data_IF_840087990919
#
_entry.id   IF_840087990919
#
_cell.length_a   1.000
_cell.length_b   1.000
_cell.length_c   1.000
_cell.angle_alpha   90.00
_cell.angle_beta   90.00
_cell.angle_gamma   90.00
#
_symmetry.space_group_name_H-M   'P 1'
#
loop_
_entity.id
_entity.type
_entity.pdbx_description
1 polymer ?
#
# COMPACT_ATOMS: atom_id res chain seq x y z
N UNK A 1 7.11 -3.73 -16.43
CA UNK A 1 8.07 -3.07 -14.56
C UNK A 1 9.36 -4.34 -15.24
N UNK A 2 9.59 -5.29 -15.99
CA UNK A 2 10.76 -5.98 -15.95
C UNK A 2 11.76 -4.99 -16.39
N UNK A 3 11.51 -3.95 -17.70
CA UNK A 3 12.28 -3.35 -18.46
C UNK A 3 12.43 -1.74 -17.89
N UNK A 4 12.28 -1.39 -17.06
CA UNK A 4 12.48 -0.20 -16.19
C UNK A 4 14.08 -0.23 -15.35
N UNK A 5 14.54 -1.34 -14.98
CA UNK A 5 15.69 -1.12 -13.86
C UNK A 5 16.70 0.21 -14.55
N UNK A 6 16.88 -0.20 -15.58
CA UNK A 6 17.91 1.53 -16.52
C UNK A 6 17.87 2.20 -16.20
N UNK A 7 16.20 3.01 -16.32
CA UNK A 7 15.46 4.09 -16.13
C UNK A 7 15.39 4.74 -14.39
N UNK A 8 15.60 3.79 -13.92
CA UNK A 8 15.46 3.84 -12.21
C UNK A 8 16.77 4.13 -11.94
N UNK A 9 17.93 3.40 -12.87
CA UNK A 9 19.11 3.61 -12.19
C UNK A 9 19.79 5.31 -12.68
N UNK A 10 19.47 5.18 -14.00
CA UNK A 10 19.64 6.72 -14.45
C UNK A 10 19.24 7.85 -14.10
N UNK A 11 17.81 7.90 -13.13
CA UNK A 11 17.56 8.38 -12.38
C UNK A 11 17.32 8.70 -10.75
N UNK A 12 18.16 7.76 -10.93
CA UNK A 12 18.92 7.54 -9.18
C UNK A 12 20.14 8.58 -9.28
N UNK A 13 20.72 8.23 -10.44
CA UNK A 13 21.89 8.60 -10.53
C UNK A 13 21.56 10.63 -10.85
N UNK A 14 20.65 10.85 -11.87
CA UNK A 14 20.46 12.26 -11.88
C UNK A 14 20.08 13.02 -10.35
N UNK A 15 19.35 12.38 -9.52
CA UNK A 15 18.67 12.39 -8.06
C UNK A 15 19.78 13.05 -7.61
N UNK A 16 21.08 12.11 -7.50
CA UNK A 16 22.13 12.10 -6.55
C UNK A 16 22.72 13.33 -7.46
N UNK A 17 23.08 13.80 -8.86
CA UNK A 17 24.40 14.33 -9.44
C UNK A 17 23.62 16.32 -8.65
N UNK A 18 22.09 16.07 -8.77
CA UNK A 18 21.26 17.46 -8.20
C UNK A 18 21.21 17.46 -6.90
N UNK A 19 21.32 16.68 -6.05
CA UNK A 19 21.43 16.41 -4.77
C UNK A 19 20.23 16.50 -4.11
N UNK A 20 19.28 16.31 -5.16
CA UNK A 20 17.58 15.43 -4.90
C UNK A 20 17.77 14.41 -4.18
N UNK A 21 18.28 14.07 -2.62
CA UNK A 21 17.92 12.94 -2.95
C UNK A 21 16.68 11.90 -2.38
N UNK A 22 15.47 12.55 -2.11
CA UNK A 22 13.93 12.39 -1.85
C UNK A 22 13.10 12.44 -3.05
N UNK A 23 14.39 12.63 -4.37
CA UNK A 23 13.34 12.93 -5.53
C UNK A 23 12.54 10.87 -5.74
N UNK A 24 11.46 11.21 -6.65
CA UNK A 24 10.91 10.02 -7.03
C UNK A 24 11.92 9.59 -8.09
N UNK A 25 12.17 8.38 -8.34
CA UNK A 25 12.98 7.82 -8.99
C UNK A 25 12.44 6.44 -9.76
N UNK A 26 11.39 6.15 -9.63
CA UNK A 26 10.62 5.11 -10.46
C UNK A 26 9.79 5.83 -11.67
N UNK A 27 9.53 5.38 -12.65
CA UNK A 27 9.13 5.61 -14.15
C UNK A 27 7.22 5.27 -14.03
N UNK A 28 6.78 6.22 -14.00
CA UNK A 28 5.09 6.06 -13.72
C UNK A 28 4.60 6.46 -12.58
N UNK A 29 5.78 6.98 -11.36
CA UNK A 29 5.31 7.42 -10.65
C UNK A 29 4.50 8.28 -10.37
N UNK A 30 3.42 8.87 -10.13
CA UNK A 30 2.32 10.24 -10.29
C UNK A 30 3.19 11.16 -9.61
N UNK A 31 3.70 12.02 -9.86
CA UNK A 31 4.30 13.60 -9.50
C UNK A 31 2.96 14.70 -9.03
N UNK A 32 2.76 14.32 -7.78
CA UNK A 32 1.52 15.61 -7.55
C UNK A 32 2.02 16.56 -6.84
N UNK A 33 1.22 17.58 -7.37
CA UNK A 33 1.50 18.82 -6.59
C UNK A 33 0.81 19.33 -5.01
N UNK A 34 1.45 19.58 -4.65
CA UNK A 34 0.66 19.53 -2.93
C UNK A 34 -0.78 20.40 -3.35
N UNK A 35 -1.10 20.62 -3.84
CA UNK A 35 -2.98 21.32 -4.09
C UNK A 35 -3.45 19.79 -4.57
N UNK A 36 -3.15 19.07 -5.91
CA UNK A 36 -3.09 18.02 -6.35
C UNK A 36 -3.54 16.80 -5.35
N UNK A 37 -2.43 17.09 -4.38
CA UNK A 37 -2.63 15.80 -3.27
C UNK A 37 -3.41 16.07 -1.93
N UNK A 38 -3.43 17.56 -1.82
CA UNK A 38 -4.70 17.84 -1.00
C UNK A 38 -6.04 17.53 -1.23
N UNK A 39 -6.42 17.95 -2.62
CA UNK A 39 -7.43 17.45 -3.22
C UNK A 39 -8.04 15.65 -3.56
N UNK A 40 -6.65 15.37 -3.85
CA UNK A 40 -6.86 13.76 -3.70
C UNK A 40 -7.21 13.22 -2.71
N UNK A 41 -6.48 13.48 -1.27
CA UNK A 41 -6.65 12.81 -0.37
C UNK A 41 -8.19 13.34 0.34
N UNK A 42 -8.46 14.58 0.07
CA UNK A 42 -9.95 14.63 0.66
C UNK A 42 -11.10 14.09 0.02
N UNK A 43 -11.27 14.50 -1.13
CA UNK A 43 -11.97 13.26 -1.98
C UNK A 43 -11.29 11.66 -1.56
N UNK A 44 -10.68 11.37 -1.58
CA UNK A 44 -10.33 10.15 -0.89
C UNK A 44 -11.33 9.58 0.63
N UNK A 45 -10.93 10.17 1.49
CA UNK A 45 -11.71 10.67 2.97
C UNK A 45 -13.37 10.59 2.98
N UNK A 46 -14.10 11.21 1.89
CA UNK A 46 -14.87 11.84 1.19
C UNK A 46 -15.97 10.37 0.98
N UNK A 47 -14.55 9.88 0.00
CA UNK A 47 -15.65 8.66 -1.34
C UNK A 47 -15.93 7.51 -0.35
N UNK A 48 -14.89 7.34 0.78
CA UNK A 48 -14.59 5.91 1.54
C UNK A 48 -16.49 5.71 2.48
N UNK A 49 -16.74 6.71 2.45
CA UNK A 49 -17.87 6.59 2.92
C UNK A 49 -19.48 6.23 2.15
N UNK A 50 -19.27 6.10 0.57
CA UNK A 50 -19.99 6.07 -0.36
C UNK A 50 -20.12 4.44 -0.53
N UNK A 51 -21.30 4.49 -0.81
CA UNK A 51 -21.98 2.97 -1.09
C UNK A 51 -20.70 2.73 -2.25
N UNK A 52 -20.73 3.26 -3.04
CA UNK A 52 -20.00 2.72 -4.58
C UNK A 52 -18.78 2.47 -4.20
N UNK A 53 -18.24 3.37 -2.61
CA UNK A 53 -16.88 2.79 -2.26
C UNK A 53 -16.79 1.32 -2.01
N UNK A 54 -17.68 1.03 -0.89
CA UNK A 54 -17.81 -0.66 -0.37
C UNK A 54 -17.87 -1.66 -1.38
N UNK A 55 -18.71 -1.53 -2.46
CA UNK A 55 -18.78 -2.58 -3.71
C UNK A 55 -17.71 -2.48 -4.00
N UNK A 56 -16.92 -1.55 -4.41
CA UNK A 56 -15.42 -1.84 -5.24
C UNK A 56 -14.61 -2.30 -4.26
N UNK A 57 -14.38 -1.93 -3.27
CA UNK A 57 -13.76 -2.29 -1.99
C UNK A 57 -13.82 -3.89 -2.00
N UNK A 58 -15.17 -4.60 -1.51
CA UNK A 58 -15.24 -5.71 -1.80
C UNK A 58 -14.63 -6.61 -3.18
N UNK A 59 -14.81 -6.04 -4.82
CA UNK A 59 -14.22 -6.31 -5.53
C UNK A 59 -12.65 -6.39 -5.43
N UNK A 60 -11.94 -5.72 -5.08
CA UNK A 60 -10.72 -5.43 -4.99
C UNK A 60 -10.40 -6.50 -3.90
N UNK A 61 -10.65 -6.95 -3.07
CA UNK A 61 -10.53 -7.34 -1.71
C UNK A 61 -10.62 -9.10 -2.20
N UNK A 62 -11.35 -9.36 -2.92
CA UNK A 62 -11.68 -10.20 -3.75
C UNK A 62 -10.78 -10.85 -4.29
N UNK A 63 -10.35 -9.70 -5.59
CA UNK A 63 -9.17 -10.15 -6.27
C UNK A 63 -7.58 -10.10 -5.81
N UNK A 64 -7.41 -9.60 -4.72
CA UNK A 64 -6.91 -9.62 -4.28
C UNK A 64 -6.10 -10.92 -3.41
N UNK A 65 -7.31 -11.52 -2.30
CA UNK A 65 -7.37 -12.75 -1.72
C UNK A 65 -6.79 -14.12 -3.01
N UNK A 66 -7.42 -13.59 -4.27
CA UNK A 66 -7.30 -14.75 -5.54
C UNK A 66 -5.86 -14.69 -5.63
N UNK A 67 -5.31 -13.40 -6.01
CA UNK A 67 -3.85 -13.31 -6.16
C UNK A 67 -2.70 -13.35 -5.09
N UNK A 68 -3.18 -13.41 -3.91
CA UNK A 68 -2.67 -14.01 -2.63
C UNK A 68 -2.50 -15.11 -2.43
N UNK A 69 -3.70 -15.92 -2.76
CA UNK A 69 -3.70 -17.54 -2.53
C UNK A 69 -3.07 -17.90 -4.24
N UNK A 70 -2.65 -17.24 -5.23
CA UNK A 70 -1.96 -18.01 -6.38
C UNK A 70 -0.67 -17.93 -6.04
N UNK A 71 -0.17 -16.86 -5.23
CA UNK A 71 0.85 -16.66 -4.64
C UNK A 71 1.72 -17.40 -3.82
N UNK A 72 0.88 -17.55 -2.81
CA UNK A 72 0.54 -18.88 -2.03
C UNK A 72 1.14 -20.34 -2.59
N UNK A 73 0.87 -20.67 -3.56
CA UNK A 73 1.15 -22.01 -4.31
C UNK A 73 3.05 -21.98 -4.36
N UNK A 74 3.45 -21.00 -4.39
CA UNK A 74 5.15 -20.73 -4.91
C UNK A 74 5.42 -20.44 -3.85
N UNK A 75 5.18 -19.96 -2.79
CA UNK A 75 5.74 -19.45 -1.53
C UNK A 75 5.72 -20.44 -0.32
N UNK A 76 7.01 -20.31 -0.05
CA UNK A 76 6.57 -21.07 1.16
C UNK A 76 7.57 -19.93 2.75
N UNK A 77 6.76 -20.21 3.22
CA UNK A 77 6.79 -19.49 4.84
C UNK A 77 7.35 -20.30 5.83
N UNK A 78 8.27 -19.67 6.81
CA UNK A 78 9.16 -20.05 8.13
C UNK A 78 9.03 -19.04 8.64
N UNK A 79 8.95 -20.25 10.09
CA UNK A 79 9.00 -18.81 11.34
C UNK A 79 7.99 -18.34 11.98
N UNK A 80 7.04 -19.42 11.19
CA UNK A 80 5.29 -18.88 11.39
C UNK A 80 5.21 -18.93 13.22
N UNK A 81 5.51 -19.97 13.79
CA UNK A 81 5.62 -20.40 15.21
C UNK A 81 6.00 -19.21 16.26
N UNK A 82 6.47 -18.56 15.77
CA UNK A 82 7.35 -17.19 15.94
C UNK A 82 5.94 -16.17 16.64
N UNK A 83 5.19 -16.45 16.06
CA UNK A 83 3.62 -15.37 15.80
C UNK A 83 2.90 -16.18 16.98
N UNK A 84 3.00 -17.41 17.27
CA UNK A 84 1.80 -17.63 18.25
C UNK A 84 1.14 -17.27 19.73
N UNK A 85 2.81 -16.41 19.89
CA UNK A 85 2.97 -15.49 21.44
C UNK A 85 1.71 -13.81 21.04
N UNK A 86 1.35 -13.51 19.40
CA UNK A 86 1.33 -12.62 19.42
C UNK A 86 -0.01 -12.33 19.34
N UNK A 87 -0.71 -12.18 20.24
CA UNK A 87 -2.24 -12.11 20.53
C UNK A 87 -2.82 -10.60 20.52
N UNK A 88 -3.60 -10.34 19.32
CA UNK A 88 -4.76 -9.08 19.06
C UNK A 88 -3.53 -8.27 17.88
N UNK A 89 -4.15 -7.03 17.69
CA UNK A 89 -3.75 -6.39 16.10
C UNK A 89 -2.41 -6.23 16.78
N UNK A 90 -1.21 -5.70 15.24
CA UNK A 90 0.00 -5.79 15.14
C UNK A 90 0.28 -4.85 13.58
N UNK A 91 1.78 -4.25 13.98
CA UNK A 91 1.85 -3.62 13.19
C UNK A 91 2.87 -4.50 12.54
N UNK A 92 3.01 -4.97 10.81
CA UNK A 92 4.14 -5.44 10.16
C UNK A 92 4.58 -4.97 9.32
N UNK A 93 6.20 -4.90 9.86
CA UNK A 93 7.47 -4.49 8.54
C UNK A 93 8.01 -5.47 7.63
N UNK A 94 7.57 -4.96 6.95
CA UNK A 94 9.27 -6.46 5.83
C UNK A 94 9.73 -5.26 4.82
N UNK A 95 11.08 -6.03 4.22
CA UNK A 95 11.76 -5.42 3.62
C UNK A 95 11.29 -5.65 1.95
N UNK A 96 11.09 -4.22 1.37
CA UNK A 96 10.69 -4.51 0.29
C UNK A 96 11.61 -4.56 -1.20
N UNK A 97 11.67 -5.45 -1.85
CA UNK A 97 12.00 -5.90 -2.92
C UNK A 97 11.31 -6.43 -4.54
N UNK A 98 9.75 -6.59 -4.00
CA UNK A 98 8.84 -6.62 -5.45
C UNK A 98 8.00 -6.23 -5.29
N UNK A 99 7.09 -5.76 -6.02
CA UNK A 99 5.46 -5.10 -6.30
C UNK A 99 4.64 -6.37 -5.72
N UNK A 100 5.19 -8.19 -5.53
CA UNK A 100 4.74 -9.00 -5.00
C UNK A 100 4.41 -9.06 -3.45
N UNK A 101 5.58 -8.02 -2.78
CA UNK A 101 5.93 -7.92 -1.75
C UNK A 101 4.23 -7.77 -0.50
N UNK A 102 3.50 -6.67 -1.13
CA UNK A 102 2.41 -7.66 -0.26
C UNK A 102 1.26 -8.01 -0.38
N UNK A 103 1.74 -9.05 -1.18
CA UNK A 103 0.75 -10.20 -1.52
C UNK A 103 1.30 -11.79 -0.64
N UNK A 104 3.00 -11.71 -0.57
CA UNK A 104 3.80 -12.37 0.10
C UNK A 104 3.26 -12.02 1.70
N UNK A 105 3.43 -11.08 2.39
CA UNK A 105 3.03 -11.17 3.71
C UNK A 105 1.74 -10.82 3.88
N UNK A 106 0.75 -10.71 2.77
CA UNK A 106 -0.46 -10.78 3.59
C UNK A 106 -0.76 -12.50 3.37
N UNK A 107 -0.23 -13.33 2.31
CA UNK A 107 -0.13 -15.09 2.59
C UNK A 107 0.31 -14.98 3.96
N UNK A 108 1.39 -14.59 4.19
CA UNK A 108 2.20 -15.02 5.65
C UNK A 108 1.49 -14.94 6.87
N UNK A 109 0.16 -13.58 7.25
CA UNK A 109 0.18 -12.92 8.21
C UNK A 109 -1.24 -14.10 7.80
N UNK A 110 -2.25 -14.51 6.74
CA UNK A 110 -3.03 -15.08 7.09
C UNK A 110 -2.76 -17.03 7.53
N UNK A 111 -1.62 -17.73 6.99
CA UNK A 111 -1.14 -18.83 7.26
C UNK A 111 -1.40 -18.27 9.30
N UNK A 112 -0.96 -17.03 9.84
CA UNK A 112 -0.88 -17.09 11.29
C UNK A 112 -2.03 -16.80 11.74
N UNK A 113 -3.13 -16.65 11.50
CA UNK A 113 -4.31 -16.31 11.60
C UNK A 113 -4.79 -14.85 11.73
N UNK A 114 -4.14 -13.87 10.84
CA UNK A 114 -4.45 -12.94 11.10
C UNK A 114 -4.87 -12.66 9.12
N UNK A 115 -6.41 -12.03 9.97
CA UNK A 115 -7.41 -12.43 8.62
C UNK A 115 -7.74 -10.77 8.25
N UNK A 116 -7.65 -10.08 8.65
CA UNK A 116 -7.95 -8.05 8.37
C UNK A 116 -6.54 -7.77 7.92
N UNK A 117 -5.87 -7.05 6.92
CA UNK A 117 -4.28 -6.50 6.87
C UNK A 117 -4.76 -5.40 6.42
N UNK A 118 -4.26 -4.22 6.44
CA UNK A 118 -4.52 -3.18 6.15
C UNK A 118 -3.24 -2.90 5.21
N UNK A 119 -2.86 -2.06 4.28
CA UNK A 119 -1.31 -1.84 3.55
C UNK A 119 -1.48 -0.53 3.73
N UNK A 120 0.24 0.08 4.41
CA UNK A 120 0.44 1.25 4.66
C UNK A 120 1.08 1.54 2.94
N UNK A 121 0.42 2.73 2.16
CA UNK A 121 0.88 3.15 0.87
C UNK A 121 1.27 4.70 0.68
N UNK A 122 1.99 4.60 -0.38
CA UNK A 122 2.09 6.20 -0.40
C UNK A 122 0.90 6.96 -0.88
N UNK A 123 0.52 8.10 -0.57
CA UNK A 123 -0.86 8.75 -1.22
C UNK A 123 -0.57 9.04 -2.76
N UNK A 124 0.36 9.15 -3.45
CA UNK A 124 0.42 9.07 -4.86
C UNK A 124 -0.03 8.50 -5.56
N UNK A 125 0.04 6.75 -4.98
CA UNK A 125 -0.30 5.28 -5.71
C UNK A 125 -2.27 5.82 -5.62
N UNK A 126 -2.49 6.53 -4.69
CA UNK A 126 -4.03 6.65 -5.28
C UNK A 126 -4.50 7.33 -6.62
N UNK A 127 -3.43 8.34 -7.18
CA UNK A 127 -3.83 8.70 -8.56
C UNK A 127 -3.37 7.96 -9.55
N UNK A 128 -2.79 6.58 -9.71
CA UNK A 128 -2.48 5.68 -10.27
C UNK A 128 -3.83 5.39 -11.46
N UNK A 129 -3.48 4.79 -12.74
CA UNK A 129 -4.44 4.65 -13.20
C UNK A 129 -4.88 3.04 -13.46
N UNK A 130 -5.96 2.56 -14.45
CA UNK A 130 -5.78 0.95 -14.83
C UNK A 130 -6.13 0.36 -13.68
N UNK A 131 -5.82 -0.75 -13.83
CA UNK A 131 -5.79 -2.08 -12.62
C UNK A 131 -5.29 -2.03 -11.15
N UNK A 132 -3.86 -1.41 -11.33
CA UNK A 132 -2.87 -1.16 -10.42
C UNK A 132 -3.29 0.07 -9.52
N UNK A 133 -3.88 1.09 -10.02
CA UNK A 133 -4.74 2.50 -9.49
C UNK A 133 -5.89 1.54 -8.39
N UNK A 134 -6.80 1.15 -9.59
CA UNK A 134 -7.54 0.38 -8.88
C UNK A 134 -7.59 -0.78 -7.52
N UNK A 135 -6.41 -1.38 -7.43
CA UNK A 135 -5.77 -1.83 -6.30
C UNK A 135 -5.38 -1.03 -5.47
N UNK A 136 -4.67 -0.16 -5.86
CA UNK A 136 -4.10 0.95 -4.68
C UNK A 136 -5.11 1.70 -4.20
N UNK A 137 -6.44 1.62 -4.66
CA UNK A 137 -7.37 2.85 -3.77
C UNK A 137 -8.44 1.92 -2.73
N UNK A 138 -8.57 0.54 -3.55
CA UNK A 138 -9.54 -0.27 -3.11
C UNK A 138 -9.86 -1.38 -2.02
N UNK A 139 -8.15 -2.14 -2.39
CA UNK A 139 -7.82 -3.36 -1.66
C UNK A 139 -7.31 -3.52 -0.22
N UNK A 140 -7.68 -2.58 0.53
CA UNK A 140 -7.54 -2.10 1.88
C UNK A 140 -6.12 -1.52 2.52
N UNK A 141 -6.26 -0.50 1.12
CA UNK A 141 -4.77 0.29 1.59
C UNK A 141 -5.45 1.88 2.58
N UNK A 142 -4.74 2.60 3.33
CA UNK A 142 -4.20 3.32 4.40
C UNK A 142 -2.83 4.63 3.65
N UNK A 143 -3.20 5.54 3.08
CA UNK A 143 -2.57 6.48 2.36
C UNK A 143 -1.41 7.03 3.51
N UNK A 144 -0.34 7.24 3.47
CA UNK A 144 0.47 7.87 4.03
C UNK A 144 0.85 9.45 3.04
N UNK A 145 1.15 10.33 3.82
CA UNK A 145 1.35 11.78 2.94
C UNK A 145 2.51 12.71 3.39
N UNK A 146 2.72 13.52 2.92
CA UNK A 146 3.75 14.33 3.35
C UNK A 146 3.08 15.52 3.86
N UNK A 147 1.63 15.69 3.56
CA UNK A 147 0.41 16.78 4.14
C UNK A 147 -0.01 16.59 5.37
N UNK A 148 0.67 17.60 6.51
CA UNK A 148 0.96 17.71 8.09
C UNK A 148 -0.38 17.21 8.59
N UNK A 149 -1.70 18.02 7.67
CA UNK A 149 -3.05 17.91 8.49
C UNK A 149 -3.55 16.75 8.46
N UNK A 150 -2.90 15.57 7.37
CA UNK A 150 -3.63 14.46 7.02
C UNK A 150 -2.95 13.32 8.15
N UNK A 151 -1.33 13.58 8.26
CA UNK A 151 -0.81 12.58 9.02
C UNK A 151 -1.12 13.23 10.70
N UNK A 152 -1.69 14.38 11.63
CA UNK A 152 -1.88 14.44 12.35
C UNK A 152 -3.71 13.93 13.37
N UNK A 153 -4.45 14.15 11.60
CA UNK A 153 -5.24 14.17 11.63
C UNK A 153 -6.04 12.52 11.77
N UNK A 154 -6.08 12.29 9.89
CA UNK A 154 -6.93 11.22 9.27
C UNK A 154 -6.08 9.88 9.30
N UNK A 155 -4.31 10.03 9.46
CA UNK A 155 -3.83 8.76 9.44
C UNK A 155 -3.61 8.43 10.84
N UNK A 156 -3.90 8.46 11.83
CA UNK A 156 -4.04 8.06 13.18
C UNK A 156 -5.10 7.35 13.33
N UNK A 157 -6.27 8.19 13.08
CA UNK A 157 -7.25 7.54 12.84
C UNK A 157 -7.96 6.20 12.02
N UNK A 158 -6.95 6.18 10.63
CA UNK A 158 -7.20 5.21 9.85
C UNK A 158 -6.44 4.02 10.90
N UNK A 159 -5.73 4.10 11.40
CA UNK A 159 -4.57 2.92 11.82
C UNK A 159 -5.13 2.71 13.14
N UNK A 160 -5.85 3.58 14.19
CA UNK A 160 -6.91 3.46 15.57
C UNK A 160 -7.78 2.01 15.15
N UNK A 161 -8.60 2.77 13.79
CA UNK A 161 -9.70 1.71 13.55
C UNK A 161 -9.13 0.45 13.05
N UNK A 162 -8.28 0.63 12.35
CA UNK A 162 -7.75 -1.00 11.85
C UNK A 162 -7.35 -2.06 12.70
N UNK A 163 -7.02 -0.99 13.88
CA UNK A 163 -6.31 -2.03 15.17
C UNK A 163 -7.44 -2.37 16.35
N UNK A 164 -8.59 -1.48 16.04
CA UNK A 164 -9.69 -1.85 16.75
C UNK A 164 -10.78 -2.89 16.18
N UNK A 165 -10.47 -2.79 15.36
CA UNK A 165 -11.89 -4.03 14.08
C UNK A 165 -10.61 -5.05 14.13
#
# INVERSE_FOLDING_TARGET
MIGDREQVYENIKTAVSLNQLNSKVEPGDPKLLREDKEALLRHYIDYRTAYGYCVKKYIAEAIFYAGTSAVGLITQVSGLENLSEVKGPAIVTCNHFSPLDPAIVRFAMRKAGFTRISIVNQDSNLAMKGFVGYMQRYADTMPVSSLKWFMETEFPNQIKNALDN
#
